data_IF_385701811336
#
_entry.id   IF_385701811336
#
_cell.length_a   1.000
_cell.length_b   1.000
_cell.length_c   1.000
_cell.angle_alpha   90.00
_cell.angle_beta   90.00
_cell.angle_gamma   90.00
#
_symmetry.space_group_name_H-M   'P 1'
#
loop_
_entity.id
_entity.type
_entity.pdbx_description
1 polymer ?
#
# COMPACT_ATOMS: atom_id res chain seq x y z
N UNK A 1 -13.84 15.94 17.05
CA UNK A 1 -13.59 15.25 15.38
C UNK A 1 -11.98 15.23 15.60
N UNK A 2 -11.34 13.95 15.43
CA UNK A 2 -9.93 14.10 14.84
C UNK A 2 -9.81 13.80 13.54
N UNK A 3 -8.64 14.33 12.90
CA UNK A 3 -8.44 14.30 11.66
C UNK A 3 -7.18 13.52 11.08
N UNK A 4 -6.86 12.47 10.17
CA UNK A 4 -5.60 11.52 10.15
C UNK A 4 -5.54 12.83 8.49
N UNK A 5 -4.16 12.22 8.20
CA UNK A 5 -3.77 13.33 6.81
C UNK A 5 -2.77 11.40 6.01
N UNK A 6 -3.14 11.32 4.98
CA UNK A 6 -2.05 10.66 4.42
C UNK A 6 -1.88 11.06 3.07
N UNK A 7 -0.47 11.61 2.92
CA UNK A 7 0.31 11.62 2.01
C UNK A 7 0.53 10.70 0.66
N UNK A 8 0.29 11.07 -0.53
CA UNK A 8 0.20 9.86 -1.71
C UNK A 8 1.07 10.10 -2.73
N UNK A 9 2.10 9.45 -2.92
CA UNK A 9 3.08 9.78 -4.15
C UNK A 9 3.29 8.42 -5.16
N UNK A 10 2.35 8.65 -5.82
CA UNK A 10 2.01 7.88 -7.05
C UNK A 10 2.45 7.84 -8.53
N UNK A 11 2.59 6.86 -9.29
CA UNK A 11 3.14 7.29 -10.65
C UNK A 11 1.81 7.63 -11.37
N UNK A 12 2.15 8.26 -12.65
CA UNK A 12 0.59 8.77 -13.18
C UNK A 12 -0.43 8.01 -14.01
N UNK A 13 0.19 6.26 -13.64
CA UNK A 13 -0.74 5.47 -14.33
C UNK A 13 -1.76 4.97 -12.74
N UNK A 14 -1.19 4.93 -11.85
CA UNK A 14 -1.64 4.63 -10.71
C UNK A 14 -3.55 5.26 -10.14
N UNK A 15 -4.17 6.04 -11.03
CA UNK A 15 -5.07 6.41 -10.98
C UNK A 15 -6.35 5.32 -10.18
N UNK A 16 -6.41 4.48 -10.69
CA UNK A 16 -7.22 3.10 -10.23
C UNK A 16 -7.15 2.97 -8.71
N UNK A 17 -5.73 3.15 -8.74
CA UNK A 17 -5.38 2.21 -7.41
C UNK A 17 -6.09 3.70 -6.22
N UNK A 18 -5.33 4.97 -6.95
CA UNK A 18 -5.72 6.12 -6.19
C UNK A 18 -7.19 6.13 -5.86
N UNK A 19 -7.84 5.85 -6.33
CA UNK A 19 -9.73 5.92 -6.06
C UNK A 19 -9.97 4.89 -5.24
N UNK A 20 -9.55 3.68 -5.34
CA UNK A 20 -9.83 2.41 -4.50
C UNK A 20 -8.99 2.96 -3.27
N UNK A 21 -8.12 3.91 -2.62
CA UNK A 21 -7.83 3.98 -1.60
C UNK A 21 -8.79 5.08 -1.28
N UNK A 22 -9.21 5.89 -1.63
CA UNK A 22 -10.15 7.28 -1.54
C UNK A 22 -11.47 6.04 -0.82
N UNK A 23 -12.09 4.96 -1.39
CA UNK A 23 -12.84 4.04 -1.39
C UNK A 23 -12.67 3.32 -0.05
N UNK A 24 -11.27 2.63 0.50
CA UNK A 24 -10.79 2.22 1.36
C UNK A 24 -10.66 2.88 2.72
N UNK A 25 -10.72 4.68 2.80
CA UNK A 25 -10.23 5.74 3.41
C UNK A 25 -11.69 5.85 4.05
N UNK A 26 -12.80 5.85 3.05
CA UNK A 26 -14.11 6.34 3.45
C UNK A 26 -14.58 5.73 4.22
N UNK A 27 -14.34 4.37 3.74
CA UNK A 27 -15.44 3.18 4.79
C UNK A 27 -14.43 2.83 5.91
N UNK A 28 -13.25 3.29 6.51
CA UNK A 28 -12.11 2.65 7.50
C UNK A 28 -12.76 3.01 9.12
N UNK A 29 -13.15 4.06 9.17
CA UNK A 29 -13.42 4.66 10.44
C UNK A 29 -13.93 5.96 10.48
N UNK A 30 -15.42 5.64 11.05
CA UNK A 30 -16.52 6.87 10.44
C UNK A 30 -16.43 8.19 11.70
N UNK A 31 -15.63 7.72 12.56
CA UNK A 31 -15.36 8.64 13.32
C UNK A 31 -14.07 9.55 13.29
N UNK A 32 -13.36 9.37 12.32
CA UNK A 32 -11.87 9.70 12.22
C UNK A 32 -12.54 10.44 10.52
N UNK A 33 -11.82 12.26 10.73
CA UNK A 33 -12.06 12.43 9.35
C UNK A 33 -10.78 12.01 8.59
N UNK A 34 -10.37 11.59 7.17
CA UNK A 34 -9.30 11.76 6.50
C UNK A 34 -9.28 12.90 5.36
N UNK A 35 -8.06 13.34 5.39
CA UNK A 35 -7.34 14.14 4.16
C UNK A 35 -6.43 13.26 3.41
N UNK A 36 -6.43 13.61 2.52
CA UNK A 36 -5.70 13.14 1.33
C UNK A 36 -4.85 14.02 0.53
N UNK A 37 -3.71 13.67 0.18
CA UNK A 37 -2.93 15.14 -0.39
C UNK A 37 -2.54 13.72 -1.04
N UNK A 38 -2.01 14.60 -2.58
CA UNK A 38 -1.31 14.00 -3.69
C UNK A 38 -0.44 14.76 -4.29
N UNK A 39 0.64 13.75 -4.92
CA UNK A 39 1.52 14.56 -5.71
C UNK A 39 0.78 15.05 -6.92
N UNK A 40 1.23 16.29 -6.84
CA UNK A 40 0.92 17.15 -8.03
C UNK A 40 1.00 16.23 -9.55
N UNK A 41 0.29 16.21 -10.42
CA UNK A 41 0.33 16.08 -11.63
C UNK A 41 1.26 16.78 -12.57
N UNK A 42 2.34 16.42 -13.46
CA UNK A 42 3.64 16.61 -13.30
C UNK A 42 3.40 17.87 -14.65
N UNK A 43 2.26 17.90 -15.58
CA UNK A 43 1.78 18.92 -16.12
C UNK A 43 1.24 20.31 -14.98
N UNK A 44 0.98 20.10 -13.84
CA UNK A 44 0.57 21.39 -13.48
C UNK A 44 2.01 22.38 -13.09
N UNK A 45 3.54 21.65 -13.13
CA UNK A 45 4.35 22.51 -12.97
C UNK A 45 4.63 22.88 -11.27
N UNK A 46 3.49 22.29 -10.51
CA UNK A 46 3.39 22.82 -9.27
C UNK A 46 4.34 22.19 -8.33
N UNK A 47 4.90 22.90 -7.17
CA UNK A 47 5.81 22.10 -6.16
C UNK A 47 5.17 21.05 -5.01
N UNK A 48 5.31 20.40 -4.89
CA UNK A 48 4.75 19.24 -3.69
C UNK A 48 4.41 19.82 -2.21
N UNK A 49 3.35 19.68 -1.66
CA UNK A 49 2.55 20.29 -0.71
C UNK A 49 3.31 20.28 0.67
N UNK A 50 4.55 20.57 0.58
CA UNK A 50 5.46 20.17 1.20
C UNK A 50 4.96 20.23 3.11
N UNK A 51 4.39 21.37 3.25
CA UNK A 51 3.66 21.10 4.67
C UNK A 51 2.32 20.52 4.75
N UNK A 52 2.05 19.58 3.86
CA UNK A 52 0.52 18.71 4.23
C UNK A 52 1.30 17.37 4.30
N UNK A 53 2.32 17.24 3.24
CA UNK A 53 3.29 16.07 3.56
C UNK A 53 3.96 16.09 4.94
N UNK A 54 5.17 16.75 5.32
CA UNK A 54 5.41 16.52 6.95
C UNK A 54 4.48 16.94 8.11
N UNK A 55 3.22 16.90 7.51
CA UNK A 55 2.45 16.96 8.81
C UNK A 55 1.46 15.32 8.70
N UNK A 56 1.85 14.68 7.55
CA UNK A 56 1.06 13.76 7.44
C UNK A 56 1.32 12.59 8.31
N UNK A 57 0.12 12.02 8.71
CA UNK A 57 0.08 10.73 9.73
C UNK A 57 0.98 9.40 9.02
N UNK A 58 0.45 9.29 8.24
CA UNK A 58 0.81 8.30 6.91
C UNK A 58 1.31 8.26 5.31
N UNK A 59 2.10 7.58 5.14
CA UNK A 59 2.22 8.03 3.71
C UNK A 59 2.80 6.56 3.06
N UNK A 60 1.65 6.59 1.70
CA UNK A 60 1.97 5.54 0.73
C UNK A 60 2.60 6.25 -0.74
N UNK A 61 3.49 5.39 -0.84
CA UNK A 61 4.09 5.04 -2.10
C UNK A 61 3.94 4.28 -2.90
N UNK A 62 3.28 4.65 -4.35
CA UNK A 62 2.82 3.61 -5.33
C UNK A 62 3.71 3.93 -6.74
N UNK A 63 4.60 3.04 -6.82
CA UNK A 63 5.03 2.96 -8.16
C UNK A 63 4.27 1.63 -9.32
N UNK A 64 4.56 1.99 -10.75
CA UNK A 64 4.06 1.32 -11.38
C UNK A 64 5.03 0.72 -12.61
N UNK A 65 4.65 1.56 -13.80
CA UNK A 65 5.92 0.92 -15.28
C UNK A 65 7.04 1.88 -14.60
N UNK A 66 6.86 3.62 -14.37
CA UNK A 66 8.17 4.29 -14.35
C UNK A 66 7.52 5.03 -13.21
N UNK A 67 9.15 5.99 -12.72
CA UNK A 67 8.64 6.71 -11.82
C UNK A 67 9.37 8.35 -12.08
N UNK A 68 8.38 9.57 -11.82
CA UNK A 68 8.03 11.04 -12.63
C UNK A 68 8.63 11.35 -11.02
N UNK A 69 9.30 12.85 -11.49
CA UNK A 69 9.55 13.65 -10.18
C UNK A 69 8.25 13.99 -9.66
N UNK A 70 7.65 14.67 -8.83
CA UNK A 70 8.77 14.68 -7.42
C UNK A 70 8.70 13.59 -6.24
N UNK A 71 8.06 12.33 -6.85
CA UNK A 71 7.95 11.09 -5.70
C UNK A 71 9.19 10.76 -5.38
N UNK A 72 10.21 10.83 -5.63
CA UNK A 72 11.61 10.25 -5.21
C UNK A 72 11.88 11.75 -3.84
N UNK A 73 11.64 12.91 -4.66
CA UNK A 73 11.95 13.51 -3.35
C UNK A 73 10.91 13.41 -1.88
N UNK A 74 10.05 13.28 -2.16
CA UNK A 74 8.72 13.11 -1.36
C UNK A 74 9.20 12.36 -0.67
N UNK A 75 9.51 11.05 -1.13
CA UNK A 75 9.68 9.28 0.34
C UNK A 75 10.81 9.78 0.60
N UNK A 76 11.62 10.51 0.13
CA UNK A 76 13.45 11.02 1.12
C UNK A 76 12.35 11.93 2.58
N UNK A 77 12.06 13.04 1.96
CA UNK A 77 11.28 13.69 2.56
C UNK A 77 10.39 13.12 3.76
N UNK A 78 9.81 12.34 3.67
CA UNK A 78 8.81 11.39 4.21
C UNK A 78 9.24 10.62 5.69
N UNK A 79 10.33 10.20 4.74
CA UNK A 79 11.31 9.34 5.92
C UNK A 79 11.97 9.79 6.83
N UNK A 80 12.83 11.52 6.69
CA UNK A 80 13.29 12.41 7.30
C UNK A 80 12.11 12.48 8.70
N UNK A 81 11.19 12.86 8.21
CA UNK A 81 10.27 13.23 9.52
C UNK A 81 9.59 11.76 10.15
N UNK A 82 10.33 10.69 9.70
CA UNK A 82 9.52 9.32 10.35
C UNK A 82 8.11 9.41 10.27
N UNK A 83 7.77 9.57 9.36
CA UNK A 83 6.44 9.61 8.68
C UNK A 83 6.46 7.71 8.00
N UNK A 84 5.30 7.35 8.97
CA UNK A 84 4.87 5.42 8.27
C UNK A 84 4.92 5.37 6.90
N UNK A 85 5.67 4.63 6.25
CA UNK A 85 5.73 4.81 4.82
C UNK A 85 5.07 3.44 4.13
N UNK A 86 3.81 2.79 3.20
CA UNK A 86 3.89 2.34 2.68
C UNK A 86 4.19 2.22 1.34
N UNK A 87 5.04 1.03 1.05
CA UNK A 87 5.53 1.17 -0.07
C UNK A 87 5.21 -0.02 -0.79
N UNK A 88 4.02 0.51 -2.37
CA UNK A 88 3.80 -0.85 -2.86
C UNK A 88 4.87 -0.69 -4.50
N UNK A 89 4.35 -1.69 -4.92
CA UNK A 89 4.69 -1.73 -6.41
C UNK A 89 3.82 -2.63 -7.17
N UNK A 90 3.43 -2.21 -8.19
CA UNK A 90 2.31 -3.20 -9.28
C UNK A 90 3.56 -4.12 -10.11
N UNK A 91 3.21 -5.42 -9.46
CA UNK A 91 4.12 -6.65 -10.26
C UNK A 91 3.86 -6.73 -11.78
N UNK A 92 2.68 -6.27 -12.08
CA UNK A 92 2.29 -6.46 -13.54
C UNK A 92 2.92 -5.82 -14.13
N UNK A 93 3.52 -4.91 -13.95
CA UNK A 93 3.79 -3.46 -14.48
C UNK A 93 5.05 -4.03 -14.94
N UNK A 94 5.73 -3.93 -16.32
CA UNK A 94 7.09 -3.91 -16.33
C UNK A 94 7.71 -2.36 -15.91
N UNK A 95 9.08 -2.45 -15.08
CA UNK A 95 9.54 -1.34 -14.77
C UNK A 95 10.53 -0.79 -15.85
N UNK A 96 10.88 1.19 -15.99
CA UNK A 96 11.37 1.04 -16.57
C UNK A 96 12.94 0.82 -16.34
N UNK A 97 14.06 1.56 -16.63
CA UNK A 97 15.34 1.86 -15.71
C UNK A 97 15.47 3.02 -14.96
N UNK A 98 14.78 3.65 -15.24
CA UNK A 98 14.23 4.51 -14.01
C UNK A 98 14.14 4.04 -12.28
N UNK A 99 12.82 3.57 -12.89
CA UNK A 99 12.43 2.76 -11.57
C UNK A 99 12.59 1.71 -11.39
N UNK A 100 13.78 1.22 -12.19
CA UNK A 100 14.88 -0.41 -11.61
C UNK A 100 15.41 -0.03 -11.02
N UNK A 101 16.10 1.44 -10.96
CA UNK A 101 17.45 1.74 -10.27
C UNK A 101 16.82 2.27 -9.25
N UNK A 102 15.94 3.47 -9.26
CA UNK A 102 14.82 3.57 -7.95
C UNK A 102 14.48 2.81 -6.63
N UNK A 103 14.05 1.43 -7.71
CA UNK A 103 13.44 0.84 -6.36
C UNK A 103 14.65 0.02 -5.56
N UNK A 104 15.79 -0.06 -6.43
CA UNK A 104 17.38 -1.05 -5.91
C UNK A 104 17.77 -0.03 -4.98
N UNK A 105 17.90 1.05 -5.36
CA UNK A 105 18.61 2.29 -3.89
C UNK A 105 17.63 2.16 -3.24
N UNK A 106 16.24 2.44 -3.07
CA UNK A 106 15.66 2.15 -1.88
C UNK A 106 15.26 1.13 -0.85
N UNK A 107 16.08 1.27 -0.01
CA UNK A 107 16.05 0.36 0.98
C UNK A 107 14.41 0.70 1.82
N UNK A 108 13.68 -0.29 0.78
CA UNK A 108 12.40 -0.36 1.43
C UNK A 108 11.98 -1.39 1.84
N UNK A 109 10.73 -1.74 2.55
CA UNK A 109 9.85 -3.16 2.47
C UNK A 109 8.71 -2.84 0.92
N UNK A 110 9.18 -3.05 0.06
CA UNK A 110 8.58 -3.04 -1.24
C UNK A 110 7.31 -4.10 -1.32
N UNK A 111 6.18 -4.17 -1.00
CA UNK A 111 4.84 -4.81 -1.08
C UNK A 111 4.32 -4.64 -2.04
N UNK A 112 4.23 -6.09 -3.62
CA UNK A 112 3.92 -6.46 -4.52
C UNK A 112 2.65 -6.54 -4.67
N UNK A 113 2.15 -6.08 -5.56
CA UNK A 113 0.51 -6.43 -6.15
C UNK A 113 0.52 -6.76 -7.22
N UNK A 114 -1.04 -7.48 -7.83
CA UNK A 114 -0.86 -7.53 -9.27
C UNK A 114 -2.43 -7.47 -9.66
N UNK A 115 -3.25 -6.71 -8.74
CA UNK A 115 -4.34 -5.66 -9.23
C UNK A 115 -4.55 -4.74 -8.18
N UNK A 116 -5.30 -3.58 -8.54
CA UNK A 116 -5.39 -2.43 -7.88
C UNK A 116 -6.54 -3.10 -6.59
N UNK A 117 -7.51 -3.99 -6.37
CA UNK A 117 -8.15 -4.17 -5.56
C UNK A 117 -7.44 -5.36 -4.49
N UNK A 118 -6.22 -5.82 -4.75
CA UNK A 118 -5.81 -6.22 -3.83
C UNK A 118 -4.41 -5.44 -3.06
N UNK A 119 -4.22 -4.71 -4.04
CA UNK A 119 -3.33 -3.40 -3.15
C UNK A 119 -4.35 -2.40 -2.43
N UNK A 120 -5.75 -2.54 -2.42
CA UNK A 120 -6.42 -1.56 -1.94
C UNK A 120 -6.90 -2.97 -0.49
N UNK A 121 -6.82 -3.52 -0.67
CA UNK A 121 -7.25 -5.06 0.78
C UNK A 121 -5.72 -4.93 1.43
N UNK A 122 -4.50 -4.96 0.74
CA UNK A 122 -3.66 -4.71 2.01
C UNK A 122 -3.45 -3.53 2.14
N UNK A 123 -3.62 -2.55 1.53
CA UNK A 123 -3.17 -1.00 2.58
C UNK A 123 -4.45 -1.22 3.66
N UNK A 124 -5.55 -1.62 3.56
CA UNK A 124 -6.46 -1.57 4.36
C UNK A 124 -6.59 -2.62 5.77
N UNK A 125 -5.35 -3.34 5.17
CA UNK A 125 -4.74 -4.61 6.74
C UNK A 125 -4.02 -3.34 6.87
N UNK A 126 -2.92 -2.94 6.78
CA UNK A 126 -1.75 -2.36 6.65
C UNK A 126 -2.16 -1.12 7.74
N UNK A 127 -3.06 -0.12 7.22
CA UNK A 127 -3.93 1.02 8.22
C UNK A 127 -4.60 0.61 9.22
N UNK A 128 -5.06 -0.22 9.36
CA UNK A 128 -5.72 -0.84 10.99
C UNK A 128 -5.15 -1.73 11.56
N UNK A 129 -3.53 -2.47 11.24
CA UNK A 129 -2.96 -2.59 12.24
C UNK A 129 -2.54 -1.49 12.58
N UNK A 130 -1.75 -0.30 11.99
CA UNK A 130 -1.28 0.74 12.06
C UNK A 130 -1.86 1.67 13.09
N UNK A 131 -2.88 1.53 13.31
CA UNK A 131 -4.32 2.80 13.85
C UNK A 131 -4.13 1.37 15.14
N UNK A 132 -4.49 0.27 15.33
CA UNK A 132 -4.37 -0.41 16.33
C UNK A 132 -3.28 -0.30 17.13
N UNK A 133 -1.64 -0.42 16.74
CA UNK A 133 -0.82 -0.56 17.00
C UNK A 133 -0.24 1.07 17.64
N UNK A 134 -0.92 1.86 17.20
CA UNK A 134 -0.43 3.41 17.58
C UNK A 134 -1.69 4.42 18.39
N UNK A 135 -2.61 3.47 18.90
CA UNK A 135 -3.82 3.95 19.86
C UNK A 135 -2.96 3.91 21.30
N UNK A 136 -2.81 4.74 22.26
CA UNK A 136 -3.63 6.12 21.81
C UNK A 136 -3.67 7.15 21.24
N UNK A 137 -3.08 7.06 20.23
CA UNK A 137 -2.04 8.41 19.52
C UNK A 137 -3.24 8.66 18.48
N UNK A 138 -3.53 7.91 17.89
CA UNK A 138 -4.91 8.19 16.68
C UNK A 138 -6.78 8.60 17.46
N UNK A 139 -6.28 8.50 18.62
CA UNK A 139 -7.94 8.97 19.18
C UNK A 139 -8.71 7.86 18.61
N UNK A 140 -8.84 6.45 18.09
CA UNK A 140 -9.58 5.56 18.20
C UNK A 140 -10.55 5.57 19.41
N UNK A 141 -11.48 4.86 19.71
CA UNK A 141 -12.49 4.72 20.56
C UNK A 141 -11.53 3.20 20.88
N UNK A 142 -12.36 2.56 22.11
CA UNK A 142 -11.81 1.21 22.50
C UNK A 142 -12.81 0.37 21.76
N UNK A 143 -14.16 0.61 20.99
CA UNK A 143 -15.45 0.02 20.65
C UNK A 143 -14.70 -0.22 19.05
N UNK A 144 -13.81 0.99 18.59
CA UNK A 144 -13.76 0.86 17.08
C UNK A 144 -12.41 0.12 17.20
N UNK A 145 -11.19 0.47 18.05
CA UNK A 145 -10.53 -0.81 18.24
C UNK A 145 -10.94 -2.62 18.29
N UNK A 146 -11.75 -2.83 18.77
CA UNK A 146 -12.15 -3.64 19.03
C UNK A 146 -13.06 -4.54 17.96
N UNK A 147 -13.46 -3.23 16.87
CA UNK A 147 -14.22 -3.86 15.86
C UNK A 147 -13.32 -4.04 14.85
N UNK A 148 -12.50 -3.04 14.81
CA UNK A 148 -11.15 -3.11 13.53
C UNK A 148 -10.70 -4.82 14.26
N UNK A 149 -10.28 -4.88 14.91
CA UNK A 149 -9.31 -5.90 15.26
C UNK A 149 -10.15 -7.42 14.80
N UNK A 150 -11.54 -7.75 14.97
CA UNK A 150 -12.70 -8.45 14.52
C UNK A 150 -12.08 -8.29 12.99
N UNK A 151 -12.39 -7.45 12.52
CA UNK A 151 -12.76 -7.33 10.77
C UNK A 151 -11.05 -8.01 10.51
N UNK A 152 -10.17 -7.46 11.08
CA UNK A 152 -8.51 -8.19 10.38
C UNK A 152 -8.47 -9.42 10.82
N UNK A 153 -8.82 -9.96 12.04
CA UNK A 153 -9.01 -11.25 12.21
C UNK A 153 -9.74 -12.28 10.98
N UNK A 154 -11.16 -12.17 11.02
CA UNK A 154 -11.93 -12.61 9.82
C UNK A 154 -11.29 -12.55 8.60
N UNK A 155 -10.61 -11.24 8.04
CA UNK A 155 -10.01 -11.66 6.81
C UNK A 155 -8.79 -12.50 6.91
N UNK A 156 -8.28 -12.30 8.02
CA UNK A 156 -7.05 -13.19 8.13
C UNK A 156 -6.88 -14.93 8.20
N UNK A 157 -8.19 -15.27 8.69
CA UNK A 157 -9.11 -16.62 8.76
C UNK A 157 -9.41 -16.87 7.27
N UNK A 158 -10.07 -16.52 6.59
CA UNK A 158 -10.12 -16.22 5.25
C UNK A 158 -8.99 -16.62 4.07
N UNK A 159 -8.36 -16.20 4.42
CA UNK A 159 -7.04 -16.24 3.21
C UNK A 159 -6.16 -17.83 4.04
N UNK A 160 -6.21 -17.85 4.76
CA UNK A 160 -5.77 -18.91 5.85
C UNK A 160 -6.30 -20.38 5.08
N UNK A 161 -7.96 -20.11 5.19
CA UNK A 161 -8.79 -21.43 4.78
C UNK A 161 -9.01 -21.59 3.44
N UNK A 162 -8.60 -20.63 2.25
CA UNK A 162 -8.56 -20.73 0.73
C UNK A 162 -7.86 -21.42 0.27
N UNK A 163 -6.90 -21.62 1.34
CA UNK A 163 -5.09 -22.37 0.75
C UNK A 163 -5.14 -23.62 0.71
N UNK A 164 -5.81 -24.12 0.85
CA UNK A 164 -5.99 -26.23 1.35
C UNK A 164 -6.42 -26.73 0.21
N UNK A 165 -7.01 -26.49 -1.02
CA UNK A 165 -7.20 -27.31 -2.43
C UNK A 165 -6.46 -26.73 -3.74
N UNK A 166 -5.54 -26.36 -3.63
CA UNK A 166 -5.00 -26.30 -5.06
C UNK A 166 -3.14 -26.62 -4.91
N UNK A 167 -3.31 -28.57 -4.57
CA UNK A 167 -1.70 -28.88 -5.21
C UNK A 167 -2.19 -29.45 -6.74
N UNK A 168 -1.86 -28.20 -7.88
CA UNK A 168 -1.15 -28.25 -9.01
C UNK A 168 0.25 -28.04 -9.22
N UNK A 169 0.93 -29.35 -9.67
CA UNK A 169 2.29 -29.32 -9.82
C UNK A 169 3.20 -28.45 -10.44
N UNK A 170 3.34 -27.48 -10.23
CA UNK A 170 3.61 -26.21 -11.05
C UNK A 170 5.68 -26.05 -11.21
N UNK A 171 6.24 -27.01 -10.73
CA UNK A 171 7.54 -26.90 -10.89
C UNK A 171 8.21 -28.15 -10.85
N UNK A 172 7.92 -28.73 -12.28
CA UNK A 172 9.31 -30.04 -12.96
C UNK A 172 9.18 -31.59 -12.22
N UNK A 173 8.51 -32.09 -13.15
CA UNK A 173 8.70 -33.69 -12.75
C UNK A 173 9.16 -34.40 -13.98
N UNK A 174 10.49 -35.14 -13.44
CA UNK A 174 11.07 -35.69 -14.44
C UNK A 174 10.34 -37.49 -14.31
N UNK A 175 10.40 -37.68 -16.05
CA UNK A 175 9.20 -39.01 -16.57
C UNK A 175 10.66 -39.69 -16.78
N UNK A 176 10.52 -41.17 -15.55
CA UNK A 176 10.77 -42.38 -16.07
C UNK A 176 10.41 -43.24 -16.50
N UNK A 177 10.95 -43.86 -17.96
CA UNK A 177 9.78 -45.05 -18.73
C UNK A 177 10.42 -45.85 -17.45
N UNK A 178 8.74 -46.85 -17.44
CA UNK A 178 8.69 -48.60 -17.25
C UNK A 178 8.37 -48.79 -18.16
N UNK A 179 9.01 -50.01 -18.55
CA UNK A 179 9.07 -50.99 -19.63
C UNK A 179 10.24 -51.90 -19.63
N UNK A 180 10.46 -53.06 -19.60
CA UNK A 180 9.44 -53.66 -18.93
C UNK A 180 9.90 -55.12 -17.86
N UNK A 181 9.25 -55.81 -17.26
CA UNK A 181 10.08 -57.22 -17.29
C UNK A 181 8.42 -58.26 -16.76
#
# INVERSE_FOLDING_TARGET
MRELSLYVSASPEMDPECELLGQVLAQLTPSVRWQIKRTPPAHDKMDPDWAALESADFYVLLVGRDITAPIGVEYVAAREHGIRAFSYRNRAATPSPALSAFVRQLHTDWRLYDTPQAFASDLRKQLVRSLIEGTPGYGLSLQEIERLAAELRAEDEDEHGGTEDLRGAGRGGVILPNTPV
#
